data_IF_522452388897
#
_entry.id   IF_522452388897
#
_cell.length_a   1.000
_cell.length_b   1.000
_cell.length_c   1.000
_cell.angle_alpha   90.00
_cell.angle_beta   90.00
_cell.angle_gamma   90.00
#
_symmetry.space_group_name_H-M   'P 1'
#
loop_
_entity.id
_entity.type
_entity.pdbx_description
1 polymer ?
#
# COMPACT_ATOMS: atom_id res chain seq x y z
N UNK A 1 24.58 5.75 -1.00
CA UNK A 1 23.58 5.59 0.11
C UNK A 1 23.80 4.03 0.44
N UNK A 2 23.60 2.71 -0.05
CA UNK A 2 23.39 1.59 0.68
C UNK A 2 24.98 1.14 1.36
N UNK A 3 25.95 1.79 0.73
CA UNK A 3 27.30 1.41 0.98
C UNK A 3 28.06 2.34 2.64
N UNK A 4 27.42 3.78 2.54
CA UNK A 4 27.37 4.24 4.11
C UNK A 4 26.60 3.67 4.74
N UNK A 5 25.16 3.17 4.52
CA UNK A 5 24.41 2.08 5.25
C UNK A 5 25.70 1.04 6.00
N UNK A 6 26.51 0.27 5.06
CA UNK A 6 26.81 -1.14 5.83
C UNK A 6 27.66 -0.31 6.34
N UNK A 7 28.70 0.67 5.73
CA UNK A 7 30.16 1.04 6.97
C UNK A 7 29.44 1.67 8.23
N UNK A 8 28.30 2.52 8.41
CA UNK A 8 27.82 2.66 9.49
C UNK A 8 27.72 2.13 10.40
N UNK A 9 26.87 1.10 9.94
CA UNK A 9 26.51 -0.05 10.97
C UNK A 9 27.49 -1.28 11.37
N UNK A 10 28.74 -1.10 10.61
CA UNK A 10 30.08 -1.62 10.83
C UNK A 10 30.90 -0.85 11.92
N UNK A 11 30.55 0.30 12.05
CA UNK A 11 31.37 1.10 12.86
C UNK A 11 30.60 1.25 14.31
N UNK A 12 29.20 1.65 14.32
CA UNK A 12 28.62 1.64 15.24
C UNK A 12 28.24 0.43 15.98
N UNK A 13 28.25 -0.87 15.68
CA UNK A 13 27.65 -1.94 15.89
C UNK A 13 26.68 -1.82 16.47
N UNK A 14 25.72 -0.99 15.07
CA UNK A 14 24.02 -0.90 15.13
C UNK A 14 23.44 -2.04 13.73
N UNK A 15 22.29 -2.26 14.09
CA UNK A 15 21.42 -2.41 12.89
C UNK A 15 21.97 -1.56 11.89
N UNK A 16 22.05 -2.47 10.73
CA UNK A 16 21.58 -1.49 9.02
C UNK A 16 20.34 -0.67 8.96
N UNK A 17 20.66 0.41 9.01
CA UNK A 17 19.32 1.41 7.68
C UNK A 17 18.89 0.64 6.66
N UNK A 18 17.39 0.68 6.99
CA UNK A 18 16.50 0.54 6.14
C UNK A 18 16.54 1.31 4.90
N UNK A 19 16.84 0.77 3.42
CA UNK A 19 16.67 1.65 2.50
C UNK A 19 15.70 1.06 1.29
N UNK A 20 14.76 2.10 1.28
CA UNK A 20 13.97 1.88 -0.02
C UNK A 20 13.31 3.05 -0.38
N UNK A 21 12.91 2.96 -1.88
CA UNK A 21 12.20 4.03 -2.87
C UNK A 21 10.98 3.79 -3.13
N UNK A 22 9.81 5.35 -3.22
CA UNK A 22 8.85 5.25 -3.78
C UNK A 22 9.13 5.37 -5.25
N UNK A 23 8.39 4.29 -5.97
CA UNK A 23 8.53 4.68 -8.00
C UNK A 23 7.64 5.07 -8.47
N UNK A 24 7.90 5.22 -9.53
CA UNK A 24 6.88 5.42 -10.86
C UNK A 24 6.05 3.92 -11.38
N UNK A 25 4.70 4.28 -11.77
CA UNK A 25 4.10 3.11 -11.68
C UNK A 25 3.73 2.75 -13.81
N UNK A 26 4.22 3.78 -14.33
CA UNK A 26 4.32 4.35 -15.64
C UNK A 26 5.16 3.87 -16.24
N UNK A 27 4.86 3.29 -17.22
CA UNK A 27 5.83 2.52 -18.48
C UNK A 27 6.87 3.63 -18.68
N UNK A 28 6.60 4.67 -19.22
CA UNK A 28 7.44 5.86 -19.90
C UNK A 28 8.19 6.09 -18.94
N UNK A 29 7.66 6.07 -17.53
CA UNK A 29 8.77 6.96 -16.55
C UNK A 29 9.44 5.99 -16.04
N UNK A 30 9.25 4.88 -16.17
CA UNK A 30 10.05 3.48 -15.61
C UNK A 30 11.27 3.25 -16.72
N UNK A 31 11.06 3.33 -18.13
CA UNK A 31 11.83 3.16 -19.06
C UNK A 31 12.93 4.46 -18.83
N UNK A 32 12.49 5.71 -18.66
CA UNK A 32 13.54 6.42 -18.53
C UNK A 32 14.15 6.99 -17.58
N UNK A 33 13.63 6.98 -16.14
CA UNK A 33 14.60 6.97 -14.91
C UNK A 33 15.08 6.07 -14.36
N UNK A 34 14.95 4.99 -14.55
CA UNK A 34 15.31 3.84 -13.41
C UNK A 34 16.58 2.73 -14.37
N UNK A 35 17.32 2.72 -13.88
CA UNK A 35 18.14 1.36 -14.21
C UNK A 35 17.61 0.25 -12.68
N UNK A 36 16.61 -0.10 -13.42
CA UNK A 36 15.61 -1.32 -12.13
C UNK A 36 16.66 -2.08 -11.76
N UNK A 37 17.18 -2.94 -12.73
CA UNK A 37 17.81 -4.44 -12.43
C UNK A 37 18.82 -3.48 -11.04
N UNK A 38 19.49 -2.69 -11.30
CA UNK A 38 20.58 -2.10 -10.13
C UNK A 38 19.77 -1.84 -9.31
N UNK A 39 18.87 -1.19 -9.26
CA UNK A 39 18.12 -1.25 -8.04
C UNK A 39 17.77 -1.69 -7.38
N UNK A 40 16.96 -3.08 -7.91
CA UNK A 40 17.11 -4.60 -7.23
C UNK A 40 17.81 -4.95 -6.32
N UNK A 41 19.39 -4.45 -6.65
CA UNK A 41 20.16 -5.23 -5.93
C UNK A 41 20.28 -4.66 -4.50
N UNK A 42 19.56 -2.93 -4.91
CA UNK A 42 19.96 -2.25 -3.62
C UNK A 42 18.90 -2.37 -2.33
N UNK A 43 17.84 -2.06 -3.10
CA UNK A 43 16.75 -1.60 -2.49
C UNK A 43 15.07 -2.33 -2.43
N UNK A 44 13.98 -2.19 -1.61
CA UNK A 44 12.92 -2.09 -2.18
C UNK A 44 11.96 -1.27 -2.63
N UNK A 45 11.04 -1.37 -3.42
CA UNK A 45 10.05 -1.08 -4.27
C UNK A 45 8.91 -0.14 -4.35
N UNK A 46 8.35 0.79 -3.45
CA UNK A 46 6.93 1.01 -3.32
C UNK A 46 6.28 1.55 -4.91
N UNK A 47 5.34 0.69 -5.30
CA UNK A 47 4.76 1.11 -6.46
C UNK A 47 3.03 1.46 -6.31
N UNK A 48 2.86 3.03 -6.42
CA UNK A 48 0.96 3.05 -5.98
C UNK A 48 0.95 3.49 -6.99
N UNK A 49 -0.75 2.96 -7.29
CA UNK A 49 -1.91 3.36 -8.40
C UNK A 49 -2.97 2.72 -7.47
N UNK A 50 -4.06 3.44 -7.68
CA UNK A 50 -5.48 2.98 -7.49
C UNK A 50 -6.22 1.69 -8.03
N UNK A 51 -6.53 1.48 -8.98
CA UNK A 51 -6.69 -0.22 -9.23
C UNK A 51 -5.86 -0.80 -9.32
N UNK A 52 -6.05 -2.21 -8.92
CA UNK A 52 -5.92 -3.65 -8.95
C UNK A 52 -4.95 -4.12 -10.17
N UNK A 53 -5.81 -3.78 -11.06
CA UNK A 53 -5.02 -3.77 -12.59
C UNK A 53 -3.87 -2.93 -13.47
N UNK A 54 -3.93 -1.88 -12.75
CA UNK A 54 -2.82 -0.65 -12.79
C UNK A 54 -1.15 -1.30 -12.32
N UNK A 55 -2.18 -1.62 -10.49
CA UNK A 55 -0.96 -2.24 -9.54
C UNK A 55 0.19 -3.30 -10.41
N UNK A 56 -0.84 -4.38 -11.09
CA UNK A 56 -0.79 -5.66 -11.56
C UNK A 56 0.14 -5.51 -12.75
N UNK A 57 -0.23 -4.13 -13.76
CA UNK A 57 1.03 -4.10 -14.82
C UNK A 57 1.61 -3.40 -14.59
N UNK A 58 1.82 -2.55 -13.59
CA UNK A 58 2.76 -2.08 -13.50
C UNK A 58 4.04 -2.82 -12.78
N UNK A 59 3.61 -4.09 -11.29
CA UNK A 59 4.51 -4.57 -11.19
C UNK A 59 4.75 -5.66 -11.96
N UNK A 60 4.34 -6.07 -12.90
CA UNK A 60 5.04 -7.13 -13.20
C UNK A 60 5.77 -6.44 -14.61
N UNK A 61 5.18 -4.88 -14.49
CA UNK A 61 6.44 -4.40 -15.45
C UNK A 61 8.02 -3.84 -14.94
N UNK A 62 7.71 -3.67 -13.66
CA UNK A 62 9.26 -3.69 -12.75
C UNK A 62 10.04 -5.06 -12.75
N UNK A 63 9.19 -6.05 -12.34
CA UNK A 63 9.15 -7.53 -12.60
C UNK A 63 10.27 -7.71 -13.79
N UNK A 64 9.41 -7.42 -15.10
CA UNK A 64 9.92 -7.59 -16.38
C UNK A 64 11.49 -7.08 -16.28
N UNK A 65 11.54 -5.87 -15.58
CA UNK A 65 12.97 -4.79 -16.07
C UNK A 65 14.42 -5.57 -14.89
N UNK A 66 13.94 -6.47 -13.99
CA UNK A 66 14.39 -7.36 -13.34
C UNK A 66 14.53 -6.93 -11.61
N UNK A 67 13.81 -6.16 -11.62
CA UNK A 67 13.35 -6.19 -9.99
C UNK A 67 12.91 -7.55 -9.18
N UNK A 68 13.86 -7.82 -7.90
CA UNK A 68 13.17 -9.29 -7.57
C UNK A 68 11.84 -9.12 -6.65
N UNK A 69 10.86 -10.12 -7.03
CA UNK A 69 9.84 -9.78 -6.65
C UNK A 69 8.82 -9.72 -5.55
N UNK A 70 9.76 -10.17 -4.86
CA UNK A 70 9.90 -9.58 -3.01
C UNK A 70 10.21 -8.91 -2.93
N UNK A 71 11.10 -7.93 -3.54
CA UNK A 71 11.26 -6.01 -3.10
C UNK A 71 9.92 -5.44 -4.32
N UNK A 72 9.52 -5.93 -4.78
CA UNK A 72 8.22 -4.90 -5.01
C UNK A 72 6.82 -5.34 -3.86
N UNK A 73 6.38 -3.85 -3.52
CA UNK A 73 5.88 -3.92 -2.30
C UNK A 73 4.57 -2.81 -2.89
N UNK A 74 3.71 -3.04 -2.84
CA UNK A 74 1.98 -2.37 -3.27
C UNK A 74 1.88 -1.40 -2.55
N UNK A 75 1.66 -0.41 -3.46
CA UNK A 75 0.85 1.00 -2.80
C UNK A 75 -0.68 0.69 -2.71
N UNK A 76 -1.10 0.61 -1.28
CA UNK A 76 -2.89 0.94 -1.55
C UNK A 76 -3.14 2.25 -0.58
N UNK A 77 -4.04 3.11 -1.11
CA UNK A 77 -4.39 4.20 -1.16
C UNK A 77 -5.50 3.88 -0.48
N UNK A 78 -5.53 5.24 0.50
CA UNK A 78 -6.80 5.22 1.54
C UNK A 78 -7.34 6.72 1.10
N UNK A 79 -7.30 6.87 0.07
CA UNK A 79 -7.90 8.07 -0.57
C UNK A 79 -8.76 7.70 -1.65
N UNK A 80 -9.49 7.84 -2.21
CA UNK A 80 -10.19 8.29 -3.51
C UNK A 80 -9.59 9.22 -4.22
N UNK A 81 -9.73 8.94 -6.00
CA UNK A 81 -10.04 10.37 -6.89
C UNK A 81 -11.39 10.47 -6.93
N UNK A 82 -11.70 11.85 -7.31
CA UNK A 82 -13.22 12.06 -7.60
C UNK A 82 -13.18 12.88 -8.82
N UNK A 83 -14.21 12.89 -9.56
CA UNK A 83 -15.06 13.38 -11.20
C UNK A 83 -16.36 14.39 -10.55
N UNK A 84 -16.71 15.46 -11.27
CA UNK A 84 -18.41 15.56 -10.98
C UNK A 84 -18.66 14.96 -12.49
N UNK A 85 -19.57 14.45 -12.50
CA UNK A 85 -20.25 13.47 -13.70
C UNK A 85 -20.99 14.52 -14.61
N UNK A 86 -21.65 14.31 -15.48
CA UNK A 86 -22.06 15.62 -16.89
C UNK A 86 -23.41 15.10 -16.13
N UNK A 87 -24.02 14.09 -16.25
CA UNK A 87 -25.00 13.70 -16.26
C UNK A 87 -25.13 12.42 -14.95
N UNK A 88 -25.98 12.82 -13.75
CA UNK A 88 -26.08 11.83 -13.08
C UNK A 88 -27.09 10.94 -12.98
N UNK A 89 -27.55 10.34 -14.00
CA UNK A 89 -27.84 9.39 -14.53
C UNK A 89 -27.14 8.02 -14.81
N UNK A 90 -26.22 8.64 -15.64
CA UNK A 90 -24.90 8.24 -16.33
C UNK A 90 -23.53 7.93 -15.32
N UNK A 91 -23.51 6.49 -14.40
CA UNK A 91 -23.03 7.16 -13.12
C UNK A 91 -22.05 5.67 -13.14
N UNK A 92 -21.86 4.61 -14.16
CA UNK A 92 -21.09 3.72 -13.83
C UNK A 92 -19.48 4.04 -14.71
N UNK A 93 -18.71 3.56 -14.20
CA UNK A 93 -17.45 3.46 -14.97
C UNK A 93 -17.60 3.68 -16.15
N UNK A 94 -16.68 4.66 -16.25
CA UNK A 94 -16.26 5.15 -18.23
C UNK A 94 -17.72 6.00 -18.35
N UNK A 95 -18.37 6.62 -17.29
CA UNK A 95 -19.01 7.74 -17.66
C UNK A 95 -18.86 9.37 -17.69
N UNK A 96 -19.28 10.47 -18.36
CA UNK A 96 -18.41 11.29 -18.67
C UNK A 96 -18.16 12.41 -17.61
N UNK A 97 -17.25 12.73 -17.36
CA UNK A 97 -16.90 14.35 -16.18
C UNK A 97 -16.63 15.44 -16.28
N UNK A 98 -17.31 16.51 -16.22
CA UNK A 98 -17.05 17.89 -16.34
C UNK A 98 -15.68 18.30 -16.29
N UNK A 99 -15.40 17.77 -15.48
CA UNK A 99 -14.01 18.44 -14.24
C UNK A 99 -13.98 17.39 -13.04
N UNK A 100 -13.03 17.57 -11.74
CA UNK A 100 -12.94 17.42 -10.51
C UNK A 100 -14.01 17.13 -9.62
N UNK A 101 -14.23 16.20 -8.90
CA UNK A 101 -14.81 16.43 -7.77
C UNK A 101 -14.91 17.59 -7.22
N UNK A 102 -15.96 17.85 -6.33
CA UNK A 102 -16.11 19.54 -5.61
C UNK A 102 -15.24 19.06 -4.21
N UNK A 103 -14.35 20.50 -4.34
CA UNK A 103 -13.78 20.26 -2.70
C UNK A 103 -14.14 19.37 -1.90
N UNK A 104 -13.44 18.51 -1.05
CA UNK A 104 -13.55 18.02 0.31
C UNK A 104 -12.64 18.96 1.57
N UNK A 105 -13.26 18.36 2.62
CA UNK A 105 -12.14 18.61 4.23
C UNK A 105 -11.26 18.05 3.77
N UNK A 106 -10.58 17.34 3.27
CA UNK A 106 -8.97 16.99 3.26
C UNK A 106 -9.01 17.46 1.61
N UNK A 107 -8.89 17.81 0.82
CA UNK A 107 -8.47 18.92 -0.46
C UNK A 107 -9.64 19.91 -0.54
N UNK A 108 -8.90 20.99 -0.71
CA UNK A 108 -9.62 22.51 -0.72
C UNK A 108 -9.87 22.14 -2.45
N UNK A 109 -9.32 21.89 -2.78
CA UNK A 109 -9.48 22.11 -4.99
C UNK A 109 -10.18 20.77 -5.63
N UNK A 110 -10.68 20.00 -4.35
CA UNK A 110 -11.72 19.13 -5.01
C UNK A 110 -10.85 17.81 -5.72
N UNK A 111 -11.30 16.94 -6.56
CA UNK A 111 -10.68 15.55 -7.41
C UNK A 111 -10.23 14.78 -6.40
N UNK A 112 -9.69 14.85 -5.15
CA UNK A 112 -9.85 14.09 -4.04
C UNK A 112 -10.36 13.59 -3.06
N UNK A 113 -10.51 12.57 -2.14
CA UNK A 113 -11.24 12.25 -1.10
C UNK A 113 -10.51 11.46 -0.08
N UNK A 114 -10.84 11.44 1.16
CA UNK A 114 -10.27 10.56 2.28
C UNK A 114 -11.29 9.09 2.45
N UNK A 115 -10.69 8.34 2.87
CA UNK A 115 -11.51 7.43 3.08
C UNK A 115 -12.33 7.89 4.13
N UNK A 116 -11.94 8.05 5.20
CA UNK A 116 -12.96 8.90 6.39
C UNK A 116 -14.04 9.22 5.94
N UNK A 117 -14.08 10.28 4.99
CA UNK A 117 -14.76 11.46 3.85
C UNK A 117 -15.93 10.81 3.34
N UNK A 118 -15.52 9.45 2.92
CA UNK A 118 -16.33 8.43 1.84
C UNK A 118 -17.40 7.91 2.60
N UNK A 119 -16.94 7.61 3.85
CA UNK A 119 -17.83 6.99 4.87
C UNK A 119 -19.17 7.82 5.51
N UNK A 120 -18.74 9.23 5.81
CA UNK A 120 -19.25 10.37 5.46
C UNK A 120 -20.65 10.79 4.38
N UNK A 121 -20.23 10.14 3.69
CA UNK A 121 -20.67 10.40 2.43
C UNK A 121 -21.89 9.59 2.09
N UNK A 122 -21.58 7.92 2.35
CA UNK A 122 -22.75 7.17 2.57
C UNK A 122 -23.31 7.26 3.48
N UNK A 123 -22.99 7.82 4.42
CA UNK A 123 -24.16 7.84 5.25
C UNK A 123 -24.97 8.76 5.11
N UNK A 124 -24.88 9.87 4.25
CA UNK A 124 -25.61 11.19 3.74
C UNK A 124 -25.92 11.04 2.49
N UNK A 125 -26.17 9.58 2.00
CA UNK A 125 -26.99 8.75 0.79
C UNK A 125 -26.12 8.59 -0.30
N UNK A 126 -24.80 8.50 -0.29
CA UNK A 126 -24.20 8.23 -1.07
C UNK A 126 -24.04 6.61 -1.73
N UNK A 127 -24.04 6.36 -2.57
CA UNK A 127 -24.36 4.81 -3.20
C UNK A 127 -22.65 4.35 -3.69
N UNK A 128 -22.51 3.10 -2.66
CA UNK A 128 -21.55 2.44 -3.26
C UNK A 128 -21.30 0.98 -4.50
N UNK A 129 -20.63 1.04 -5.16
CA UNK A 129 -20.63 -0.04 -5.98
C UNK A 129 -19.29 -0.56 -6.13
N UNK A 130 -19.43 -2.17 -6.08
CA UNK A 130 -17.71 -2.89 -5.82
C UNK A 130 -17.65 -3.32 -7.26
N UNK A 131 -16.42 -2.86 -7.87
CA UNK A 131 -16.02 -3.50 -9.74
C UNK A 131 -14.93 -4.51 -9.15
N UNK A 132 -15.83 -5.76 -9.08
CA UNK A 132 -14.30 -7.03 -8.86
C UNK A 132 -13.84 -6.75 -10.03
N UNK A 133 -14.26 -6.52 -11.41
CA UNK A 133 -13.15 -6.69 -12.20
C UNK A 133 -11.59 -6.07 -12.34
N UNK A 134 -12.11 -4.62 -12.19
CA UNK A 134 -11.12 -3.88 -11.30
C UNK A 134 -10.40 -3.69 -9.61
N UNK A 135 -10.51 -4.57 -9.17
CA UNK A 135 -10.92 -4.70 -7.64
C UNK A 135 -10.80 -3.49 -7.39
N UNK A 136 -11.70 -2.61 -6.83
CA UNK A 136 -11.87 -1.44 -6.00
C UNK A 136 -13.57 -1.13 -6.13
N UNK A 137 -13.59 -0.15 -5.55
CA UNK A 137 -14.88 0.65 -4.76
C UNK A 137 -15.24 2.02 -5.67
N UNK A 138 -16.34 2.46 -5.93
CA UNK A 138 -16.66 3.47 -6.43
C UNK A 138 -18.37 4.23 -5.76
N UNK A 139 -17.85 5.62 -5.66
CA UNK A 139 -19.36 5.93 -4.94
C UNK A 139 -19.57 7.35 -5.48
N UNK A 140 -21.08 7.48 -5.51
CA UNK A 140 -21.86 7.93 -6.16
C UNK A 140 -22.94 9.07 -4.96
N UNK A 141 -23.19 10.13 -5.34
CA UNK A 141 -23.66 10.95 -4.44
C UNK A 141 -24.36 12.22 -5.06
N UNK A 142 -25.67 12.36 -5.66
CA UNK A 142 -26.04 13.21 -6.89
C UNK A 142 -25.12 13.62 -8.13
N UNK A 143 -24.16 14.50 -7.99
CA UNK A 143 -23.42 14.21 -9.06
C UNK A 143 -21.95 13.72 -9.02
N UNK A 144 -21.74 13.15 -8.24
CA UNK A 144 -20.16 13.77 -7.54
C UNK A 144 -19.80 11.94 -7.38
N UNK A 145 -18.59 11.78 -8.01
CA UNK A 145 -18.34 10.00 -8.68
C UNK A 145 -16.61 10.21 -7.79
N UNK A 146 -16.76 9.07 -6.90
CA UNK A 146 -15.28 8.73 -6.61
C UNK A 146 -15.08 7.53 -6.43
N UNK A 147 -13.85 7.24 -7.23
CA UNK A 147 -13.15 5.85 -6.70
C UNK A 147 -12.17 5.20 -5.84
N UNK A 148 -12.36 4.71 -4.82
CA UNK A 148 -11.51 4.31 -3.99
C UNK A 148 -11.05 2.82 -3.52
N UNK A 149 -10.82 2.64 -2.51
CA UNK A 149 -10.70 1.33 -1.74
C UNK A 149 -11.25 1.37 -0.46
N UNK A 150 -12.29 0.49 -0.09
CA UNK A 150 -12.64 -0.10 0.64
C UNK A 150 -12.18 -0.94 1.84
N UNK A 151 -12.49 -2.04 2.99
CA UNK A 151 -11.87 -2.88 3.71
C UNK A 151 -12.12 -4.18 2.35
N UNK A 152 -13.15 -4.26 1.93
CA UNK A 152 -13.42 -5.56 0.94
C UNK A 152 -12.42 -5.77 -0.75
N UNK A 153 -12.33 -4.81 -1.63
CA UNK A 153 -11.54 -4.25 -1.82
C UNK A 153 -9.96 -4.52 -1.63
N UNK A 154 -9.89 -3.64 -0.44
CA UNK A 154 -8.33 -4.20 0.29
C UNK A 154 -8.48 -5.56 0.56
N UNK A 155 -9.33 -6.29 0.97
CA UNK A 155 -9.26 -7.79 1.32
C UNK A 155 -8.85 -8.32 0.43
N UNK A 156 -9.45 -8.21 -1.01
CA UNK A 156 -9.49 -8.78 -2.21
C UNK A 156 -7.59 -8.27 -2.94
N UNK A 157 -6.95 -7.38 -2.72
CA UNK A 157 -5.58 -6.94 -3.30
C UNK A 157 -4.74 -7.64 -2.44
N UNK A 158 -5.35 -7.98 -0.94
CA UNK A 158 -4.12 -8.31 -0.37
C UNK A 158 -4.10 -10.19 -0.54
N UNK A 159 -4.87 -10.84 -0.93
CA UNK A 159 -4.83 -12.09 -1.57
C UNK A 159 -4.70 -12.39 -2.16
N UNK A 160 -4.69 -10.95 -3.48
CA UNK A 160 -3.79 -11.05 -5.24
C UNK A 160 -2.47 -11.04 -5.03
N UNK A 161 -2.14 -9.96 -3.92
CA UNK A 161 -0.83 -9.86 -3.76
C UNK A 161 0.06 -10.96 -3.21
N UNK A 162 -0.47 -11.37 -2.04
CA UNK A 162 -0.01 -13.10 -1.25
C UNK A 162 -0.04 -13.94 -2.65
N UNK A 163 -1.18 -14.57 -3.44
CA UNK A 163 -0.82 -15.39 -4.41
C UNK A 163 0.17 -15.09 -5.41
N UNK A 164 -0.09 -13.81 -5.68
CA UNK A 164 1.35 -13.01 -6.85
C UNK A 164 3.01 -13.38 -6.45
N UNK A 165 2.83 -13.98 -4.36
CA UNK A 165 4.38 -13.89 -4.04
C UNK A 165 4.75 -12.14 -4.29
N UNK A 166 4.23 -11.24 -4.24
CA UNK A 166 5.31 -10.10 -4.19
C UNK A 166 5.62 -9.41 -2.25
N UNK A 167 6.35 -8.68 -2.43
CA UNK A 167 6.76 -8.26 -0.65
C UNK A 167 5.94 -8.13 0.26
N UNK A 168 5.07 -7.15 -0.21
CA UNK A 168 4.11 -6.90 1.16
C UNK A 168 3.66 -5.43 0.37
N UNK A 169 2.87 -4.72 1.04
CA UNK A 169 2.04 -3.61 1.03
C UNK A 169 2.55 -2.52 1.80
N UNK A 170 2.03 -1.45 0.92
CA UNK A 170 2.47 -0.06 1.63
C UNK A 170 0.90 0.66 1.95
N UNK A 171 0.90 1.58 2.76
CA UNK A 171 -0.32 2.55 2.47
C UNK A 171 -0.11 3.90 2.29
N UNK A 172 -0.92 4.62 1.94
CA UNK A 172 -0.94 6.29 1.54
C UNK A 172 -2.17 6.91 1.87
N UNK A 173 -2.66 7.30 3.02
CA UNK A 173 -1.80 7.43 4.08
C UNK A 173 -2.46 7.34 5.18
N UNK A 174 -1.34 7.04 6.28
CA UNK A 174 -2.58 6.94 7.55
C UNK A 174 -3.59 7.95 8.04
N UNK A 175 -3.67 9.53 7.32
CA UNK A 175 -4.17 10.21 8.04
C UNK A 175 -5.43 10.48 6.88
N UNK A 176 -5.43 9.68 6.39
CA UNK A 176 -6.63 9.09 5.24
C UNK A 176 -7.60 7.73 5.53
N UNK A 177 -7.30 7.16 6.50
CA UNK A 177 -7.93 5.91 6.86
C UNK A 177 -9.19 6.53 8.11
N UNK A 178 -9.70 6.15 8.36
CA UNK A 178 -10.63 6.31 9.68
C UNK A 178 -9.94 6.09 11.06
N UNK A 179 -8.56 6.74 11.04
CA UNK A 179 -7.96 6.92 12.34
C UNK A 179 -8.50 6.71 13.34
N UNK A 180 -9.37 7.67 13.87
CA UNK A 180 -10.00 7.69 15.09
C UNK A 180 -11.17 6.65 15.37
N UNK A 181 -11.53 5.89 13.94
CA UNK A 181 -12.71 5.14 14.38
C UNK A 181 -13.86 5.64 14.09
N UNK A 182 -14.29 7.02 14.26
CA UNK A 182 -15.48 7.74 14.18
C UNK A 182 -16.69 7.89 12.87
N UNK A 183 -15.88 8.06 11.63
CA UNK A 183 -16.38 7.73 10.92
C UNK A 183 -16.88 6.87 9.77
N UNK A 184 -16.39 5.64 9.84
CA UNK A 184 -17.46 4.70 9.41
C UNK A 184 -17.87 3.80 10.25
N UNK A 185 -17.38 3.87 11.72
CA UNK A 185 -18.23 2.72 12.77
C UNK A 185 -17.68 1.29 12.99
N UNK A 186 -16.02 1.45 12.27
CA UNK A 186 -15.66 0.19 12.79
C UNK A 186 -14.48 -0.52 13.42
N UNK A 187 -13.97 0.70 14.65
CA UNK A 187 -12.80 1.38 14.93
C UNK A 187 -11.89 1.63 14.11
N UNK A 188 -10.86 2.27 14.83
CA UNK A 188 -9.77 3.49 14.08
C UNK A 188 -9.14 2.06 12.89
N UNK A 189 -8.50 3.01 12.20
CA UNK A 189 -7.61 2.45 11.35
C UNK A 189 -7.99 1.43 10.83
N UNK A 190 -10.00 1.26 9.66
CA UNK A 190 -10.51 -0.20 9.41
C UNK A 190 -9.55 -0.65 7.95
N UNK A 191 -8.69 0.26 7.46
CA UNK A 191 -8.10 -0.04 5.79
C UNK A 191 -7.17 -1.08 6.44
N UNK A 192 -6.08 -0.35 7.67
CA UNK A 192 -4.56 -0.58 7.77
C UNK A 192 -5.29 -2.41 9.00
N UNK A 193 -6.10 -2.26 9.41
CA UNK A 193 -6.24 -3.68 9.65
C UNK A 193 -6.80 -4.90 9.35
N UNK A 194 -7.81 -4.11 7.96
CA UNK A 194 -7.79 -5.62 7.21
C UNK A 194 -6.59 -5.52 5.96
N UNK A 195 -5.59 -4.92 6.15
CA UNK A 195 -4.57 -5.18 5.21
C UNK A 195 -3.95 -6.71 6.34
N UNK A 196 -3.51 -6.29 7.70
CA UNK A 196 -2.83 -6.30 8.68
C UNK A 196 -3.36 -8.62 8.67
N UNK A 197 -4.86 -8.17 8.83
CA UNK A 197 -5.42 -9.24 8.79
C UNK A 197 -5.30 -10.32 8.04
N UNK A 198 -5.37 -9.44 6.53
CA UNK A 198 -4.63 -10.70 5.51
C UNK A 198 -3.43 -11.03 5.76
N UNK A 199 -2.50 -10.08 5.45
CA UNK A 199 -1.26 -10.44 5.22
C UNK A 199 -0.70 -10.91 6.63
N UNK A 200 -1.27 -11.10 7.92
CA UNK A 200 -0.18 -11.60 9.31
C UNK A 200 -0.95 -13.03 9.30
N UNK A 201 -2.35 -13.09 9.14
CA UNK A 201 -3.25 -14.36 8.92
C UNK A 201 -3.68 -14.38 10.21
N UNK A 202 -4.96 -14.91 11.14
CA UNK A 202 -5.02 -15.17 12.05
C UNK A 202 -4.27 -15.66 13.28
N UNK A 203 -2.85 -14.62 13.40
CA UNK A 203 -1.78 -15.29 14.38
C UNK A 203 -2.20 -14.52 16.04
N UNK A 204 -2.68 -15.13 16.51
CA UNK A 204 -2.86 -15.38 18.19
C UNK A 204 -2.97 -14.27 19.30
N UNK A 205 -4.14 -14.06 19.73
CA UNK A 205 -4.48 -13.25 20.83
C UNK A 205 -4.33 -15.30 21.29
N UNK A 206 -3.08 -15.62 22.12
CA UNK A 206 -2.79 -16.25 23.17
C UNK A 206 -1.71 -15.93 23.85
N UNK A 207 -2.46 -15.62 25.35
CA UNK A 207 -2.28 -15.11 26.85
C UNK A 207 -0.58 -15.99 26.50
N UNK A 208 0.83 -15.29 26.36
CA UNK A 208 2.07 -15.80 26.99
C UNK A 208 1.68 -16.12 28.43
N UNK A 209 2.05 -17.20 29.00
CA UNK A 209 2.32 -17.43 30.34
C UNK A 209 4.36 -17.64 30.00
N UNK A 210 4.48 -17.09 30.64
CA UNK A 210 6.22 -16.93 30.89
C UNK A 210 7.18 -17.75 31.55
N UNK A 211 8.03 -18.72 31.01
CA UNK A 211 8.62 -19.35 31.34
C UNK A 211 10.37 -19.31 30.71
N UNK A 212 11.64 -19.44 31.35
CA UNK A 212 12.79 -18.46 30.92
C UNK A 212 13.74 -19.89 30.79
N UNK A 213 14.13 -20.26 30.36
CA UNK A 213 15.79 -21.14 30.28
C UNK A 213 16.57 -20.41 29.69
N UNK A 214 17.60 -19.87 30.40
CA UNK A 214 19.14 -19.89 29.94
C UNK A 214 20.09 -20.74 28.82
N UNK A 215 20.64 -19.42 28.01
CA UNK A 215 22.01 -19.77 27.21
C UNK A 215 23.11 -20.16 27.58
N UNK A 216 23.71 -21.13 26.69
CA UNK A 216 25.20 -21.38 27.22
C UNK A 216 25.69 -21.53 25.21
N UNK A 217 26.95 -20.42 24.99
CA UNK A 217 27.28 -19.90 23.92
C UNK A 217 28.81 -21.05 23.39
N UNK A 218 28.68 -21.59 22.44
CA UNK A 218 30.14 -21.51 21.36
C UNK A 218 30.28 -20.60 20.31
N UNK A 219 31.30 -20.24 20.17
CA UNK A 219 31.68 -19.53 18.69
C UNK A 219 31.85 -20.85 17.25
N UNK A 220 31.74 -20.27 16.87
CA UNK A 220 32.13 -21.01 15.46
C UNK A 220 32.38 -20.24 13.68
N UNK A 221 33.22 -19.09 13.31
CA UNK A 221 33.43 -19.08 12.09
C UNK A 221 33.07 -18.25 10.68
N UNK A 222 33.40 -17.50 10.82
CA UNK A 222 32.50 -16.35 9.67
C UNK A 222 33.03 -17.20 8.30
N UNK A 223 31.44 -17.32 8.05
CA UNK A 223 31.46 -17.62 6.22
C UNK A 223 30.91 -16.92 5.53
N UNK A 224 31.00 -15.86 4.53
CA UNK A 224 30.72 -15.28 3.65
C UNK A 224 29.31 -15.82 3.05
N UNK A 225 28.26 -15.64 2.95
CA UNK A 225 27.43 -16.61 2.58
C UNK A 225 26.38 -15.60 1.79
N UNK A 226 26.31 -15.31 0.44
CA UNK A 226 25.65 -14.43 0.08
C UNK A 226 24.30 -15.02 0.15
N UNK A 227 23.18 -14.80 0.69
CA UNK A 227 22.08 -15.16 1.69
C UNK A 227 21.01 -15.23 -0.22
N UNK A 228 21.14 -16.03 -0.63
CA UNK A 228 19.70 -16.45 -1.08
C UNK A 228 18.62 -16.04 -0.03
N UNK A 229 17.41 -15.31 -0.51
CA UNK A 229 16.05 -14.64 -0.05
C UNK A 229 15.33 -16.14 0.21
N UNK A 230 15.16 -16.08 1.72
CA UNK A 230 14.09 -17.55 1.67
C UNK A 230 13.05 -17.52 1.48
N UNK A 231 12.18 -18.23 0.12
CA UNK A 231 10.93 -17.87 -0.58
C UNK A 231 9.97 -18.49 0.23
N UNK A 232 10.07 -18.58 1.62
CA UNK A 232 8.97 -18.77 2.44
C UNK A 232 8.93 -17.26 3.18
N UNK A 233 9.01 -16.26 3.13
CA UNK A 233 9.06 -15.18 3.74
C UNK A 233 7.79 -14.79 3.63
N UNK A 234 7.05 -14.30 4.76
CA UNK A 234 5.42 -14.19 4.59
C UNK A 234 5.72 -12.23 4.06
N UNK A 235 4.95 -11.76 3.54
CA UNK A 235 4.83 -10.76 2.83
C UNK A 235 4.83 -9.51 4.12
N UNK A 236 5.50 -8.77 4.22
CA UNK A 236 5.69 -7.20 5.13
C UNK A 236 4.57 -6.22 5.20
N UNK A 237 4.04 -5.60 6.17
CA UNK A 237 3.58 -4.09 5.90
C UNK A 237 4.50 -3.23 5.84
N UNK A 238 4.52 -2.36 5.15
CA UNK A 238 5.67 -1.12 5.38
C UNK A 238 4.78 0.12 5.40
N UNK A 239 5.13 0.97 6.71
CA UNK A 239 4.24 2.53 7.06
C UNK A 239 5.42 3.37 6.12
N UNK A 240 4.90 4.34 5.06
CA UNK A 240 5.31 5.21 4.34
C UNK A 240 5.58 6.74 5.28
N UNK A 241 6.00 7.09 6.41
CA UNK A 241 6.17 8.23 7.05
C UNK A 241 6.47 9.26 6.18
N UNK A 242 5.54 10.34 5.52
CA UNK A 242 5.73 11.52 4.95
C UNK A 242 6.08 12.26 6.42
N UNK A 243 7.36 12.87 5.87
CA UNK A 243 7.87 14.23 6.71
C UNK A 243 7.36 15.13 6.23
N UNK A 244 6.15 15.81 6.57
CA UNK A 244 5.65 16.94 6.67
C UNK A 244 7.23 17.85 7.14
N UNK A 245 7.80 18.41 6.28
CA UNK A 245 8.28 20.08 6.05
C UNK A 245 7.21 20.95 6.97
N UNK A 246 7.31 21.09 8.36
CA UNK A 246 6.93 23.05 8.51
C UNK A 246 7.08 23.96 7.61
#
# INVERSE_FOLDING_TARGET
MKVAFVEEAKKSDSEQLLLTAAVSAGKHTIDQSYNVQSLGEFLAVGIQTNSRNFQEFAANYWLSKGMPKQKIIIGIPTYGRGWTLRNSSESTIGAEGIGPSLPTTSNLVGGTVAYWEICKYLKEGGNETIDEQGVGAYMVKGNQWYSYDNEETIKMKMRWLKEKGYGGAFIWTLDFDDFKGTSCGKGPYPLLSAINYELEGESTVSTKSSETTTVTSENDEIKTTTNAVDPTRKPSLYLQIKKSHL
#
